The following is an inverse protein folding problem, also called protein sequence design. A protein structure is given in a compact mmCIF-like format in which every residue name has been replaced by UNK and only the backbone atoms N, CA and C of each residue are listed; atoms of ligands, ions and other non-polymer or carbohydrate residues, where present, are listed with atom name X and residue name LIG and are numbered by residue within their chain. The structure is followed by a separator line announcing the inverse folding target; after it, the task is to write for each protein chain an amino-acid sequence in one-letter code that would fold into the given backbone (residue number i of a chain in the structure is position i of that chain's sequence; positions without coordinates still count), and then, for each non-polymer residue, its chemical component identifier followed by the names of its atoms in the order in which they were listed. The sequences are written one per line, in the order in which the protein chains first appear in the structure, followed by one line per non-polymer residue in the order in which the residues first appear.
data_IF_006007154148
#
_entry.id   IF_006007154148
#
_cell.length_a   1.000
_cell.length_b   1.000
_cell.length_c   1.000
_cell.angle_alpha   90.00
_cell.angle_beta   90.00
_cell.angle_gamma   90.00
#
_symmetry.space_group_name_H-M   'P 1'
#
loop_
_entity.id
_entity.type
_entity.pdbx_description
1 polymer ?
#
# COMPACT_ATOMS: atom_id res chain seq x y z
N UNK A 1 6.07 -43.27 26.76
CA UNK A 1 6.92 -42.33 25.82
C UNK A 1 5.91 -41.44 25.02
N UNK A 2 5.54 -42.25 24.03
CA UNK A 2 4.90 -41.17 23.28
C UNK A 2 2.87 -40.83 23.84
N UNK A 3 2.41 -41.60 24.86
CA UNK A 3 1.44 -41.18 25.42
C UNK A 3 1.59 -40.14 26.03
N UNK A 4 2.36 -39.46 26.69
CA UNK A 4 3.02 -38.72 28.10
C UNK A 4 3.31 -37.00 26.71
N UNK A 5 3.66 -37.07 25.39
CA UNK A 5 3.99 -36.45 24.87
C UNK A 5 2.63 -35.88 24.19
N UNK A 6 1.70 -36.73 23.56
CA UNK A 6 0.23 -36.55 23.38
C UNK A 6 -0.62 -35.87 24.83
N UNK A 7 -0.60 -36.17 26.10
CA UNK A 7 -0.67 -35.53 27.00
C UNK A 7 -0.29 -33.83 26.93
N UNK A 8 1.13 -33.82 27.07
CA UNK A 8 1.64 -32.82 27.54
C UNK A 8 0.47 -31.42 25.88
N UNK A 9 1.10 -32.04 24.58
CA UNK A 9 0.34 -31.01 24.16
C UNK A 9 -1.04 -30.83 23.67
N UNK A 10 -1.78 -31.80 24.97
CA UNK A 10 -3.30 -31.26 24.73
C UNK A 10 -3.16 -30.54 26.41
N UNK A 11 -2.47 -30.43 26.59
CA UNK A 11 -2.73 -29.34 28.04
C UNK A 11 -2.02 -28.62 27.71
N UNK A 12 -1.07 -28.37 26.84
CA UNK A 12 -0.98 -26.62 26.13
C UNK A 12 -1.75 -26.11 25.20
N UNK A 13 -2.22 -26.84 24.33
CA UNK A 13 -3.23 -26.68 23.55
C UNK A 13 -4.61 -26.02 24.07
N UNK A 14 -4.97 -26.76 25.45
CA UNK A 14 -5.94 -26.30 25.89
C UNK A 14 -5.78 -25.05 26.73
N UNK A 15 -4.27 -24.76 27.24
CA UNK A 15 -3.74 -23.60 28.27
C UNK A 15 -3.73 -22.04 27.09
N UNK A 16 -3.60 -22.36 25.31
CA UNK A 16 -3.54 -21.08 24.69
C UNK A 16 -5.24 -20.92 24.41
N UNK A 17 -6.20 -21.91 24.58
CA UNK A 17 -7.35 -21.50 23.72
C UNK A 17 -7.69 -20.78 25.48
N UNK A 18 -7.25 -21.01 26.72
CA UNK A 18 -7.93 -20.23 27.60
C UNK A 18 -7.29 -18.89 27.61
N UNK A 19 -5.81 -18.58 27.26
CA UNK A 19 -5.33 -17.30 27.16
C UNK A 19 -6.16 -16.60 26.11
N UNK A 20 -6.36 -17.29 24.93
CA UNK A 20 -7.54 -16.63 23.37
C UNK A 20 -8.41 -15.95 24.19
N UNK A 21 -9.53 -17.05 24.77
CA UNK A 21 -10.64 -16.32 25.50
C UNK A 21 -11.09 -15.37 26.27
N UNK A 22 -9.74 -15.90 27.14
CA UNK A 22 -9.66 -14.14 28.52
C UNK A 22 -9.02 -12.95 27.47
N UNK A 23 -8.31 -13.09 26.62
CA UNK A 23 -7.89 -11.50 25.96
C UNK A 23 -8.88 -11.48 24.86
N UNK A 24 -9.68 -11.97 24.55
CA UNK A 24 -10.69 -11.70 23.86
C UNK A 24 -12.06 -10.99 24.82
N UNK A 25 -12.24 -11.63 26.08
CA UNK A 25 -13.37 -10.92 26.66
C UNK A 25 -12.88 -10.02 27.63
N UNK A 26 -11.45 -9.74 27.82
CA UNK A 26 -10.71 -8.45 29.13
C UNK A 26 -10.66 -6.89 28.05
N UNK A 27 -11.05 -7.23 26.86
CA UNK A 27 -11.22 -6.13 25.95
C UNK A 27 -12.41 -5.51 25.92
N UNK A 28 -12.54 -4.37 26.85
CA UNK A 28 -13.53 -2.99 26.31
C UNK A 28 -12.50 -2.30 25.51
N UNK A 29 -13.39 -2.33 24.17
CA UNK A 29 -12.98 -1.49 22.81
C UNK A 29 -13.51 0.16 23.61
N UNK A 30 -12.07 0.20 24.11
CA UNK A 30 -12.11 1.77 24.49
C UNK A 30 -11.34 2.34 22.86
N UNK A 31 -11.90 3.18 22.51
CA UNK A 31 -11.53 3.98 21.12
C UNK A 31 -10.74 4.81 21.65
N UNK A 32 -9.72 5.32 21.11
CA UNK A 32 -8.70 6.31 21.83
C UNK A 32 -9.29 7.85 20.48
N UNK A 33 -10.34 8.47 21.32
CA UNK A 33 -10.00 9.80 20.48
C UNK A 33 -8.81 10.60 21.04
N UNK A 34 -7.76 10.33 20.17
CA UNK A 34 -6.31 11.28 19.76
C UNK A 34 -6.99 12.84 19.35
N UNK A 35 -6.90 13.43 19.82
CA UNK A 35 -6.57 14.98 19.57
C UNK A 35 -5.86 15.22 18.46
N UNK A 36 -5.78 16.24 17.24
CA UNK A 36 -5.13 16.44 16.65
C UNK A 36 -3.69 16.94 17.02
N UNK A 37 -2.60 16.27 17.29
CA UNK A 37 -1.38 16.50 17.04
C UNK A 37 -0.81 16.65 16.09
N UNK A 38 -0.78 17.99 15.32
CA UNK A 38 0.21 18.34 14.84
C UNK A 38 1.92 17.83 14.88
N UNK A 39 1.74 17.02 14.24
CA UNK A 39 3.27 16.57 14.29
C UNK A 39 4.06 16.33 12.85
N UNK A 40 4.38 17.67 12.78
CA UNK A 40 6.07 18.18 11.68
C UNK A 40 6.62 16.79 11.84
N UNK A 41 6.90 16.23 10.91
CA UNK A 41 7.58 14.77 11.31
C UNK A 41 8.57 15.20 9.61
N UNK A 42 10.00 15.89 9.97
CA UNK A 42 11.15 15.23 8.85
C UNK A 42 11.02 13.97 9.06
N UNK A 43 10.74 13.01 8.52
CA UNK A 43 11.48 11.74 8.51
C UNK A 43 12.78 11.97 8.03
N UNK A 44 13.57 11.49 9.29
CA UNK A 44 15.47 11.25 8.68
C UNK A 44 15.49 10.25 7.93
N UNK A 45 16.11 10.58 6.99
CA UNK A 45 16.51 9.88 6.15
C UNK A 45 17.90 9.12 6.44
N UNK A 46 17.77 7.55 6.94
CA UNK A 46 18.77 6.80 7.72
C UNK A 46 18.53 5.24 6.47
N UNK A 47 19.08 5.54 5.64
CA UNK A 47 19.99 4.25 4.88
C UNK A 47 19.80 3.12 5.86
N UNK A 48 19.24 2.69 6.35
CA UNK A 48 19.39 1.72 7.41
C UNK A 48 19.21 0.41 6.84
N UNK A 49 20.17 -0.62 6.44
CA UNK A 49 20.41 -2.45 5.99
C UNK A 49 20.05 -2.69 6.95
N UNK A 50 18.71 -3.18 7.19
CA UNK A 50 17.87 -4.26 7.78
C UNK A 50 17.30 -4.23 9.76
N UNK A 51 17.31 -2.96 9.95
CA UNK A 51 16.13 -3.05 11.13
C UNK A 51 14.56 -3.31 10.92
N UNK A 52 13.91 -3.38 12.10
CA UNK A 52 12.89 -3.99 11.72
C UNK A 52 11.97 -2.90 11.45
N UNK A 53 12.04 -2.35 10.22
CA UNK A 53 11.49 -1.00 10.28
C UNK A 53 10.08 -1.43 9.54
N UNK A 54 8.97 -0.74 10.21
CA UNK A 54 8.04 -0.46 10.52
C UNK A 54 6.79 -0.12 9.30
N UNK A 55 6.84 -1.10 8.64
CA UNK A 55 6.14 -0.63 7.04
C UNK A 55 4.86 -0.40 7.36
N UNK A 56 4.41 0.65 6.72
CA UNK A 56 3.23 1.17 6.75
C UNK A 56 2.11 0.17 6.31
N UNK A 57 0.85 0.66 6.49
CA UNK A 57 -0.04 -0.29 5.96
C UNK A 57 -0.21 0.34 4.16
N UNK A 58 -0.88 -0.29 3.70
CA UNK A 58 -0.89 -0.25 1.71
C UNK A 58 -1.84 1.14 2.14
N UNK A 59 -2.18 1.79 0.90
CA UNK A 59 -3.03 3.17 0.89
C UNK A 59 -4.55 2.18 0.31
N UNK A 60 -3.94 1.54 -0.41
CA UNK A 60 -4.89 0.95 -1.50
C UNK A 60 -4.63 -0.60 -1.48
N UNK A 61 -5.38 -1.50 -1.28
CA UNK A 61 -5.12 -2.83 -1.35
C UNK A 61 -5.53 -3.39 -2.66
N UNK A 62 -4.37 -4.08 -3.33
CA UNK A 62 -3.90 -4.63 -4.44
C UNK A 62 -4.51 -5.75 -4.76
N UNK A 63 -5.41 -5.90 -5.38
CA UNK A 63 -5.97 -7.78 -5.75
C UNK A 63 -4.80 -8.24 -6.44
N UNK A 64 -4.33 -9.54 -6.49
CA UNK A 64 -2.91 -10.33 -6.99
C UNK A 64 -2.00 -9.44 -6.95
N UNK A 65 -1.57 -9.38 -5.56
CA UNK A 65 -0.17 -8.10 -5.16
C UNK A 65 0.89 -8.77 -5.30
N UNK A 66 0.76 -10.62 -5.64
CA UNK A 66 1.89 -11.74 -6.16
C UNK A 66 2.42 -11.40 -7.67
N UNK A 67 1.51 -10.53 -8.55
CA UNK A 67 2.14 -10.99 -10.07
C UNK A 67 2.11 -9.77 -9.93
N UNK A 68 1.83 -8.42 -9.74
CA UNK A 68 2.75 -6.90 -9.77
C UNK A 68 3.87 -7.33 -9.78
N UNK A 69 4.55 -6.65 -11.34
CA UNK A 69 6.05 -6.64 -11.76
C UNK A 69 7.12 -5.43 -11.23
N UNK A 70 7.57 -5.89 -10.73
CA UNK A 70 8.87 -4.75 -10.76
C UNK A 70 9.12 -4.23 -11.85
N UNK A 71 9.55 -2.95 -11.86
CA UNK A 71 9.56 -1.86 -13.06
C UNK A 71 11.10 -0.87 -13.59
N UNK A 72 12.02 -1.39 -12.36
CA UNK A 72 13.22 -0.96 -12.15
C UNK A 72 14.15 -1.44 -11.61
N UNK A 73 15.39 -1.04 -11.99
CA UNK A 73 16.68 -2.07 -10.91
C UNK A 73 16.94 -3.43 -11.11
N UNK A 74 17.88 -4.41 -10.45
CA UNK A 74 17.81 -5.41 -11.17
C UNK A 74 16.95 -6.30 -10.48
N UNK A 75 15.72 -6.02 -10.47
CA UNK A 75 14.86 -7.28 -10.61
C UNK A 75 13.47 -6.78 -11.53
N UNK A 76 13.80 -5.68 -12.37
CA UNK A 76 13.18 -5.57 -13.19
C UNK A 76 12.29 -6.66 -14.46
N UNK A 77 11.08 -6.78 -14.74
CA UNK A 77 10.04 -7.85 -14.75
C UNK A 77 9.97 -9.38 -13.88
N UNK A 78 10.36 -8.71 -12.43
CA UNK A 78 10.36 -10.13 -12.16
C UNK A 78 9.17 -9.79 -11.03
N UNK A 79 8.01 -10.84 -10.85
CA UNK A 79 7.13 -10.67 -10.10
C UNK A 79 7.33 -10.35 -8.32
N UNK A 80 6.07 -9.82 -7.88
CA UNK A 80 6.51 -9.59 -6.21
C UNK A 80 6.82 -10.86 -5.32
N UNK A 81 5.92 -11.62 -5.64
CA UNK A 81 5.74 -13.25 -5.29
C UNK A 81 6.91 -13.67 -4.92
N UNK A 82 7.84 -14.07 -6.52
CA UNK A 82 8.99 -14.51 -5.97
C UNK A 82 10.81 -13.92 -5.21
N UNK A 83 10.02 -12.54 -5.26
CA UNK A 83 11.23 -11.62 -4.56
C UNK A 83 11.40 -12.42 -2.97
N UNK A 84 12.25 -12.33 -2.70
CA UNK A 84 12.76 -12.90 -1.22
C UNK A 84 11.96 -11.76 -0.10
N UNK A 85 11.82 -12.43 1.22
CA UNK A 85 10.90 -11.28 2.27
C UNK A 85 11.53 -9.65 2.36
N UNK A 86 13.55 -10.23 2.43
CA UNK A 86 14.01 -9.10 2.22
C UNK A 86 14.00 -8.00 1.34
N UNK A 87 13.89 -8.67 0.00
CA UNK A 87 13.61 -7.50 -0.73
C UNK A 87 12.18 -7.03 -1.28
N UNK A 88 11.50 -7.90 -0.96
CA UNK A 88 9.83 -7.12 -0.55
C UNK A 88 9.85 -5.99 0.40
N UNK A 89 10.29 -6.27 1.81
CA UNK A 89 10.34 -5.27 2.63
C UNK A 89 11.14 -3.78 2.05
N UNK A 90 11.85 -3.88 1.05
CA UNK A 90 12.36 -2.68 0.37
C UNK A 90 11.40 -1.64 -0.20
N UNK A 91 10.89 -2.83 -1.40
CA UNK A 91 9.60 -1.94 -2.37
C UNK A 91 8.55 -1.42 -1.35
N UNK A 92 8.30 -2.01 -0.06
CA UNK A 92 7.07 -1.65 0.99
C UNK A 92 7.55 -0.58 1.91
N UNK A 93 8.98 -0.59 1.61
CA UNK A 93 9.46 1.20 2.35
C UNK A 93 8.89 2.17 1.57
N UNK A 94 8.88 3.23 2.51
CA UNK A 94 8.98 4.60 1.80
C UNK A 94 10.48 4.85 1.31
N UNK A 95 10.64 5.02 -0.11
CA UNK A 95 11.84 5.24 -0.66
C UNK A 95 12.02 6.83 -0.81
N UNK A 96 13.18 7.27 -0.22
CA UNK A 96 13.35 8.83 -0.60
C UNK A 96 13.00 9.69 -1.95
N UNK A 97 11.94 10.60 -2.49
CA UNK A 97 12.04 11.42 -3.18
C UNK A 97 13.16 11.41 -4.01
N UNK A 98 12.91 11.02 -5.49
CA UNK A 98 14.26 11.22 -6.37
C UNK A 98 14.39 12.83 -7.17
N UNK A 99 15.43 13.86 -6.72
CA UNK A 99 15.31 14.91 -7.21
C UNK A 99 16.00 14.89 -8.17
N UNK A 100 15.44 16.50 -9.31
CA UNK A 100 16.07 16.87 -10.34
C UNK A 100 17.02 17.33 -10.21
N UNK A 101 17.77 17.92 -11.19
CA UNK A 101 19.20 18.89 -10.68
C UNK A 101 18.75 20.08 -10.55
N UNK A 102 17.03 20.28 -10.31
CA UNK A 102 16.71 21.70 -9.29
C UNK A 102 16.44 21.59 -7.88
N UNK A 103 16.68 20.36 -7.68
CA UNK A 103 16.42 20.10 -6.40
C UNK A 103 14.91 20.08 -6.11
N UNK A 104 13.83 19.54 -7.22
CA UNK A 104 12.42 19.40 -6.80
C UNK A 104 12.61 17.86 -7.50
N UNK A 105 11.74 17.20 -6.61
CA UNK A 105 11.36 15.81 -6.40
C UNK A 105 10.41 15.74 -7.54
N UNK A 106 10.73 14.80 -8.41
CA UNK A 106 10.13 13.70 -9.37
C UNK A 106 8.79 13.37 -9.32
N UNK A 107 8.02 13.75 -9.60
CA UNK A 107 6.31 13.47 -9.53
C UNK A 107 6.32 11.83 -9.52
N UNK A 108 5.96 11.36 -8.32
CA UNK A 108 5.44 10.21 -8.32
C UNK A 108 4.87 9.37 -9.58
N UNK A 109 5.66 8.06 -10.20
CA UNK A 109 4.92 7.35 -10.92
C UNK A 109 3.81 6.03 -11.18
N UNK A 110 2.75 6.31 -11.29
CA UNK A 110 1.01 5.29 -10.70
C UNK A 110 2.18 4.12 -10.67
N UNK A 111 2.65 3.87 -12.05
CA UNK A 111 3.38 2.65 -11.92
C UNK A 111 4.24 2.24 -10.35
N UNK A 112 5.33 3.38 -10.11
CA UNK A 112 5.85 3.16 -8.42
C UNK A 112 4.48 2.93 -7.19
N UNK A 113 3.48 3.92 -7.48
CA UNK A 113 2.69 4.13 -6.46
C UNK A 113 2.24 2.36 -6.31
N UNK A 114 1.36 2.23 -7.23
CA UNK A 114 0.63 0.90 -7.57
C UNK A 114 1.89 -0.78 -6.79
N UNK A 115 3.18 -0.40 -7.51
CA UNK A 115 4.05 -1.70 -6.81
C UNK A 115 4.31 -1.32 -5.43
N UNK A 116 4.24 -0.20 -4.70
CA UNK A 116 4.80 0.22 -3.48
C UNK A 116 4.03 -0.11 -3.06
N UNK A 117 2.62 -0.16 -2.96
CA UNK A 117 0.84 -0.41 -2.31
C UNK A 117 0.46 -2.26 -2.02
N UNK A 118 1.07 -2.86 -3.65
CA UNK A 118 1.42 -4.08 -4.08
C UNK A 118 2.31 -4.96 -2.76
N UNK A 119 3.43 -4.43 -2.63
CA UNK A 119 4.57 -4.79 -1.74
C UNK A 119 4.40 -4.61 -0.43
N UNK A 120 3.50 -3.59 0.43
CA UNK A 120 2.80 -3.66 1.32
C UNK A 120 2.01 -4.45 1.07
N UNK A 121 0.63 -4.51 0.75
CA UNK A 121 0.07 -5.77 0.57
C UNK A 121 0.26 -6.80 0.65
N UNK A 122 1.24 -7.55 -0.06
CA UNK A 122 1.64 -8.74 -0.07
C UNK A 122 2.63 -8.88 1.15
N UNK A 123 2.95 -7.77 1.59
CA UNK A 123 3.93 -7.96 3.32
C UNK A 123 3.15 -8.23 4.29
N UNK A 124 2.35 -7.40 4.40
CA UNK A 124 1.09 -7.27 5.15
C UNK A 124 0.39 -8.38 5.38
N UNK A 125 -0.10 -9.14 4.16
CA UNK A 125 -0.22 -10.22 3.72
C UNK A 125 0.50 -11.72 4.62
N UNK A 126 1.09 -11.54 4.36
CA UNK A 126 2.68 -12.94 4.69
C UNK A 126 2.42 -12.80 6.13
N UNK A 127 2.42 -11.69 6.52
CA UNK A 127 2.31 -11.71 8.02
C UNK A 127 1.49 -11.73 9.06
N UNK A 128 0.11 -11.43 7.89
CA UNK A 128 -1.12 -11.35 8.99
C UNK A 128 -1.50 -10.15 9.86
N UNK A 129 -0.94 -9.36 9.08
CA UNK A 129 -0.95 -7.98 9.73
C UNK A 129 -1.88 -6.71 8.84
N UNK A 130 -2.22 -7.22 7.71
CA UNK A 130 -3.71 -6.37 6.64
C UNK A 130 -4.48 -5.93 7.27
N UNK A 131 -4.12 -4.77 7.62
CA UNK A 131 -5.26 -3.69 8.14
C UNK A 131 -6.47 -3.64 7.03
N UNK A 132 -7.74 -4.00 7.42
CA UNK A 132 -8.75 -3.72 6.27
C UNK A 132 -8.55 -1.81 5.77
N UNK A 133 -8.30 -1.75 4.42
CA UNK A 133 -7.50 -0.28 4.12
C UNK A 133 -9.05 0.50 4.42
N UNK A 134 -8.41 1.14 5.05
CA UNK A 134 -9.21 2.85 4.97
C UNK A 134 -9.31 3.22 3.65
N UNK A 135 -10.34 3.23 3.26
CA UNK A 135 -10.62 3.62 2.35
C UNK A 135 -10.09 5.03 2.23
N UNK A 136 -9.34 6.26 2.12
CA UNK A 136 -9.65 7.41 2.38
C UNK A 136 -10.11 8.02 1.16
N UNK A 137 -11.32 8.08 1.39
CA UNK A 137 -12.05 8.86 0.49
C UNK A 137 -11.26 10.40 0.27
N UNK A 138 -11.00 10.66 -1.12
CA UNK A 138 -10.03 11.61 -1.28
C UNK A 138 -10.41 13.07 -0.78
N UNK A 139 -9.74 13.73 0.40
CA UNK A 139 -9.94 14.81 0.87
C UNK A 139 -10.02 15.61 -0.13
N UNK A 140 -10.93 15.94 -0.26
CA UNK A 140 -12.15 16.85 -0.56
C UNK A 140 -10.39 18.25 -1.48
N UNK A 141 -10.07 18.75 -2.47
CA UNK A 141 -9.10 19.70 -2.75
C UNK A 141 -10.39 20.40 -3.49
N UNK A 142 -10.83 21.47 -2.05
CA UNK A 142 -11.14 22.87 -2.63
C UNK A 142 -9.72 23.68 -1.85
N UNK A 143 -9.12 24.75 -3.17
CA UNK A 143 -10.30 25.36 -4.14
C UNK A 143 -9.39 25.99 -5.20
N UNK A 144 -9.16 25.62 -6.32
CA UNK A 144 -9.79 27.21 -7.06
C UNK A 144 -10.45 26.94 -8.47
N UNK A 145 -11.65 27.09 -8.35
CA UNK A 145 -12.88 27.07 -9.35
C UNK A 145 -12.38 28.55 -9.88
N UNK A 146 -12.03 29.01 -11.17
CA UNK A 146 -12.11 29.91 -11.90
C UNK A 146 -11.19 29.34 -12.95
N UNK A 147 -11.14 29.05 -14.54
CA UNK A 147 -12.54 29.71 -15.59
C UNK A 147 -12.41 29.02 -16.86
N UNK A 148 -13.91 29.08 -17.21
CA UNK A 148 -13.57 28.34 -18.54
C UNK A 148 -13.83 27.04 -18.81
N UNK A 149 -14.81 26.68 -18.90
CA UNK A 149 -15.94 26.47 -19.81
C UNK A 149 -15.41 27.34 -21.17
N UNK A 150 -15.68 26.33 -22.13
CA UNK A 150 -16.46 25.62 -23.20
C UNK A 150 -16.23 24.64 -24.08
N UNK A 151 -17.10 23.95 -24.88
CA UNK A 151 -16.70 22.94 -25.78
C UNK A 151 -16.48 21.37 -26.06
N UNK A 152 -17.69 20.62 -25.89
CA UNK A 152 -18.40 20.13 -27.02
C UNK A 152 -17.47 18.70 -27.64
N UNK A 153 -17.41 17.50 -27.08
CA UNK A 153 -18.42 16.66 -27.86
C UNK A 153 -18.25 16.86 -29.44
N UNK A 154 -18.11 15.36 -29.45
CA UNK A 154 -18.71 14.27 -31.10
C UNK A 154 -17.16 14.80 -32.17
N UNK A 155 -16.27 13.14 -31.78
CA UNK A 155 -16.55 12.57 -32.45
C UNK A 155 -17.49 11.91 -33.29
N UNK A 156 -16.84 11.02 -34.65
CA UNK A 156 -16.48 11.16 -35.47
C UNK A 156 -17.29 11.12 -37.21
N UNK A 157 -16.81 11.30 -38.32
CA UNK A 157 -16.76 10.69 -39.25
C UNK A 157 -16.06 11.53 -40.85
N UNK A 158 -15.95 10.43 -42.17
CA UNK A 158 -14.84 10.33 -42.90
C UNK A 158 -15.04 11.84 -44.02
N UNK A 159 -14.21 11.60 -44.57
CA UNK A 159 -13.60 12.64 -45.91
C UNK A 159 -15.04 11.81 -47.19
N UNK A 160 -15.58 12.62 -48.00
CA UNK A 160 -15.91 12.88 -48.95
C UNK A 160 -17.39 13.86 -49.45
N UNK A 161 -17.19 14.37 -50.78
CA UNK A 161 -18.17 14.64 -51.47
C UNK A 161 -18.04 16.50 -51.64
N UNK A 162 -16.96 17.23 -52.23
CA UNK A 162 -17.66 17.85 -53.72
C UNK A 162 -18.55 17.67 -54.47
N UNK A 163 -19.28 18.21 -54.24
CA UNK A 163 -20.26 18.64 -55.35
C UNK A 163 -21.38 19.74 -55.02
N UNK A 164 -20.70 20.71 -56.07
CA UNK A 164 -21.98 22.05 -56.74
C UNK A 164 -23.42 21.73 -56.86
N UNK A 165 -24.44 23.23 -56.63
CA UNK A 165 -23.82 24.16 -57.21
C UNK A 165 -24.61 25.67 -56.98
N UNK A 166 -24.04 26.32 -57.63
CA UNK A 166 -25.08 27.60 -57.83
C UNK A 166 -24.64 28.19 -58.81
#
# INVERSE_FOLDING_TARGET
MNEDILKSIHEELVSIRKLLTEATKSAPRSVPVRAPSTATSYASSSGGMGGDEIIPQPTEVVPNAGDVQVHFGKNNGVALSKLSERSLSWYATEQPPRLDSSGKPYPARPQETTLRNAARTLWHQNKGTLGQADVVKPASAGVSAAAAAELAAVAPTHPSDEEVPF
#
